data_IF_951716421826
#
_entry.id   IF_951716421826
#
_cell.length_a   1.000
_cell.length_b   1.000
_cell.length_c   1.000
_cell.angle_alpha   90.00
_cell.angle_beta   90.00
_cell.angle_gamma   90.00
#
_symmetry.space_group_name_H-M   'P 1'
#
loop_
_entity.id
_entity.type
_entity.pdbx_description
1 polymer ?
#
# COMPACT_ATOMS: atom_id res chain seq x y z
N UNK A 1 -0.35 -0.24 7.19
CA UNK A 1 0.62 0.93 7.80
C UNK A 1 0.61 2.03 7.24
N UNK A 2 1.01 2.24 6.32
CA UNK A 2 1.62 3.61 5.53
C UNK A 2 -0.02 3.51 4.55
N UNK A 3 -1.10 2.90 4.45
CA UNK A 3 -2.08 3.54 4.22
C UNK A 3 -2.59 4.14 5.26
N UNK A 4 -2.74 3.93 6.38
CA UNK A 4 -2.70 5.13 7.94
C UNK A 4 -2.66 6.38 7.63
N UNK A 5 -1.30 6.77 7.19
CA UNK A 5 -0.64 8.07 7.00
C UNK A 5 -1.49 8.50 5.75
N UNK A 6 -1.71 8.25 4.34
CA UNK A 6 -2.55 8.82 3.39
C UNK A 6 -3.96 9.59 4.22
N UNK A 7 -4.13 11.12 3.08
CA UNK A 7 -5.62 11.39 3.47
C UNK A 7 -6.45 10.70 2.83
N UNK A 8 -7.98 10.39 2.81
CA UNK A 8 -8.86 9.46 2.06
C UNK A 8 -9.36 10.90 1.03
N UNK A 9 -9.15 10.75 0.12
CA UNK A 9 -9.48 12.28 -1.12
C UNK A 9 -10.32 11.43 -1.57
N UNK A 10 -11.42 10.92 -1.17
CA UNK A 10 -12.50 9.92 -2.67
C UNK A 10 -11.69 8.96 -3.65
N UNK A 11 -10.67 8.73 -3.82
CA UNK A 11 -10.08 7.86 -4.92
C UNK A 11 -9.13 6.47 -4.07
N UNK A 12 -9.04 5.50 -4.91
CA UNK A 12 -8.56 4.24 -4.36
C UNK A 12 -6.89 4.77 -3.99
N UNK A 13 -6.40 4.22 -3.12
CA UNK A 13 -5.27 4.14 -2.58
C UNK A 13 -4.35 2.66 -3.14
N UNK A 14 -2.92 2.63 -3.61
CA UNK A 14 -2.19 2.04 -3.54
C UNK A 14 -0.82 1.85 -2.69
N UNK A 15 -1.15 1.10 -1.85
CA UNK A 15 0.24 1.35 -0.96
C UNK A 15 1.05 0.50 -1.16
N UNK A 16 2.63 0.66 -1.03
CA UNK A 16 3.27 0.31 -2.32
C UNK A 16 4.90 -0.26 -1.01
N UNK A 17 5.49 -1.56 -0.96
CA UNK A 17 6.95 -1.53 0.03
C UNK A 17 7.94 -2.11 -1.02
N UNK A 18 9.19 -1.83 -0.92
CA UNK A 18 10.36 -2.95 -1.55
C UNK A 18 10.05 -4.41 -1.35
N UNK A 19 9.73 -4.67 -2.50
CA UNK A 19 9.86 -6.79 -2.45
C UNK A 19 11.20 -6.87 -2.93
N UNK A 20 12.11 -6.33 -3.63
CA UNK A 20 13.85 -6.35 -3.80
C UNK A 20 13.88 -6.84 -5.60
N UNK A 21 14.97 -6.96 -6.25
CA UNK A 21 15.39 -6.89 -8.00
C UNK A 21 14.37 -6.80 -8.78
N UNK A 22 13.76 -4.85 -8.20
CA UNK A 22 13.10 -4.82 -8.93
C UNK A 22 11.37 -4.50 -8.88
N UNK A 23 11.05 -5.31 -7.54
CA UNK A 23 10.08 -5.91 -7.57
C UNK A 23 9.44 -4.82 -6.45
N UNK A 24 8.12 -4.42 -6.16
CA UNK A 24 7.07 -4.12 -5.10
C UNK A 24 6.20 -4.85 -4.70
N UNK A 25 5.68 -5.17 -3.52
CA UNK A 25 4.30 -5.29 -2.91
C UNK A 25 3.14 -3.61 -3.13
N UNK A 26 2.27 -4.38 -3.54
CA UNK A 26 0.67 -3.65 -3.50
C UNK A 26 -0.09 -4.22 -2.82
N UNK A 27 -0.62 -3.20 -1.53
CA UNK A 27 -1.95 -3.27 -1.51
C UNK A 27 -3.24 -2.32 -1.58
N UNK A 28 -3.99 -2.70 -2.32
CA UNK A 28 -5.19 -1.64 -2.40
C UNK A 28 -5.72 -1.15 -1.86
N UNK A 29 -6.51 0.02 -1.33
CA UNK A 29 -7.51 0.07 -0.80
C UNK A 29 -8.49 1.33 -1.30
N UNK A 30 -9.77 0.95 -0.95
CA UNK A 30 -11.13 1.96 -1.28
C UNK A 30 -10.92 3.01 -0.18
N UNK A 31 -11.72 4.12 -0.26
CA UNK A 31 -11.60 5.17 0.86
C UNK A 31 -13.26 4.87 1.35
N UNK A 32 -13.38 4.73 2.85
CA UNK A 32 -14.90 4.45 3.38
C UNK A 32 -15.13 5.25 4.37
N UNK A 33 -16.57 5.88 4.86
CA UNK A 33 -16.72 6.24 6.27
C UNK A 33 -15.98 6.10 7.66
N UNK A 34 -15.19 4.84 7.88
CA UNK A 34 -14.48 4.19 8.62
C UNK A 34 -13.12 4.30 8.22
N UNK A 35 -12.27 5.08 7.19
CA UNK A 35 -11.15 5.14 6.51
C UNK A 35 -10.79 4.27 5.21
N UNK A 36 -9.46 3.93 5.23
CA UNK A 36 -9.21 2.94 4.87
C UNK A 36 -9.60 0.80 4.33
N UNK A 37 -10.04 1.09 3.58
CA UNK A 37 -11.07 -0.41 3.62
C UNK A 37 -9.71 -1.51 2.71
N UNK A 38 -9.36 -2.35 3.05
CA UNK A 38 -8.31 -3.35 2.26
C UNK A 38 -9.12 -3.75 0.72
N UNK A 39 -8.84 -3.60 -0.46
CA UNK A 39 -9.47 -4.46 -1.64
C UNK A 39 -8.44 -5.38 -1.39
N UNK A 40 -8.99 -7.10 -1.27
CA UNK A 40 -8.31 -7.84 -1.42
C UNK A 40 -6.73 -8.31 -0.51
N UNK A 41 -6.34 -8.98 -1.01
CA UNK A 41 -4.58 -9.32 -0.86
C UNK A 41 -3.55 -8.78 -1.70
N UNK A 42 -2.14 -8.02 -1.10
CA UNK A 42 -1.48 -7.60 -1.21
C UNK A 42 -0.85 -8.44 -2.21
N UNK A 43 -0.57 -7.84 -3.08
CA UNK A 43 0.23 -8.67 -4.79
C UNK A 43 1.59 -7.97 -4.86
N UNK A 44 2.55 -8.75 -5.41
CA UNK A 44 4.05 -8.21 -6.58
C UNK A 44 3.80 -8.25 -7.41
N UNK A 45 4.33 -6.77 -8.07
CA UNK A 45 4.18 -6.37 -9.58
C UNK A 45 5.84 -5.61 -9.50
N UNK A 46 5.59 -4.69 -10.60
CA UNK A 46 6.72 -3.69 -11.22
C UNK A 46 6.03 -2.55 -10.91
N UNK A 47 6.67 -1.33 -10.79
CA UNK A 47 6.45 0.07 -10.84
C UNK A 47 6.18 0.16 -12.19
N UNK A 48 6.57 -0.12 -13.16
CA UNK A 48 5.92 0.26 -14.53
C UNK A 48 4.74 -0.29 -14.73
N UNK A 49 4.40 -1.80 -13.90
CA UNK A 49 2.78 -2.42 -14.25
C UNK A 49 2.03 -1.79 -13.67
N UNK A 50 2.22 -1.43 -12.44
CA UNK A 50 1.87 -0.52 -11.36
C UNK A 50 0.90 0.52 -12.09
N UNK A 51 1.98 1.49 -12.60
CA UNK A 51 1.68 2.52 -13.55
C UNK A 51 0.23 2.02 -14.64
N UNK A 52 0.85 1.37 -15.18
CA UNK A 52 0.02 0.78 -16.43
C UNK A 52 -1.48 0.32 -16.07
N UNK A 53 -1.47 -0.32 -14.80
CA UNK A 53 -2.85 -0.95 -14.18
C UNK A 53 -3.88 0.57 -13.77
N UNK A 54 -3.46 1.44 -13.32
CA UNK A 54 -3.93 2.66 -12.92
C UNK A 54 -5.12 3.34 -14.05
N UNK A 55 -6.01 3.70 -13.94
CA UNK A 55 -6.82 3.62 -15.17
C UNK A 55 -7.27 5.39 -14.58
N UNK A 56 -7.96 5.31 -13.20
CA UNK A 56 -8.36 6.12 -12.29
C UNK A 56 -7.66 7.04 -11.45
N UNK A 57 -7.86 8.29 -11.34
CA UNK A 57 -7.18 9.18 -9.94
C UNK A 57 -6.85 8.06 -8.97
N UNK A 58 -5.48 8.25 -8.66
CA UNK A 58 -5.14 6.81 -7.88
C UNK A 58 -4.27 7.40 -6.96
N UNK A 59 -4.36 7.24 -5.77
CA UNK A 59 -3.21 7.60 -4.67
C UNK A 59 -1.94 6.63 -4.39
N UNK A 60 -0.91 7.18 -4.47
CA UNK A 60 0.17 6.17 -4.34
C UNK A 60 0.87 6.49 -3.36
N UNK A 61 1.21 5.37 -2.44
CA UNK A 61 2.43 5.63 -0.59
C UNK A 61 3.05 4.73 -0.41
N UNK A 62 3.83 4.66 0.07
CA UNK A 62 4.92 4.62 0.21
C UNK A 62 6.32 3.99 -0.09
N UNK A 63 7.17 3.03 -0.36
CA UNK A 63 8.38 3.09 -0.28
C UNK A 63 9.10 2.62 -2.00
N UNK A 64 9.04 4.00 -2.33
CA UNK A 64 9.75 4.31 -3.65
C UNK A 64 10.90 5.01 -3.43
N UNK A 65 11.93 4.40 -4.57
CA UNK A 65 13.26 5.51 -4.91
C UNK A 65 12.51 6.33 -5.63
N UNK A 66 13.47 7.74 -5.93
CA UNK A 66 13.42 8.90 -6.81
C UNK A 66 13.14 8.28 -7.95
N UNK A 67 13.95 7.44 -8.39
CA UNK A 67 13.72 7.32 -10.12
C UNK A 67 12.39 6.19 -10.01
N UNK A 68 11.66 5.44 -9.34
CA UNK A 68 10.71 4.80 -9.32
C UNK A 68 9.54 6.10 -9.01
N UNK A 69 9.54 7.26 -8.03
CA UNK A 69 8.70 8.00 -8.06
C UNK A 69 8.26 8.90 -9.81
N UNK A 70 9.18 9.05 -9.80
CA UNK A 70 9.48 9.91 -11.30
C UNK A 70 8.74 9.03 -12.51
N UNK A 71 9.34 7.67 -12.22
CA UNK A 71 8.35 7.11 -13.84
C UNK A 71 6.89 6.92 -13.16
N UNK A 72 6.39 6.87 -11.87
CA UNK A 72 5.08 7.11 -11.62
C UNK A 72 4.31 8.46 -12.01
N UNK A 73 5.49 9.69 -11.96
CA UNK A 73 4.91 11.27 -12.41
C UNK A 73 4.34 11.34 -13.44
N UNK A 74 5.19 10.22 -14.51
CA UNK A 74 5.12 10.43 -15.91
C UNK A 74 3.53 10.46 -16.45
N UNK A 75 2.66 9.76 -15.51
CA UNK A 75 1.34 9.57 -15.70
C UNK A 75 0.35 10.49 -14.52
N UNK A 76 0.62 11.48 -14.76
CA UNK A 76 0.23 12.65 -13.82
C UNK A 76 -0.80 13.08 -13.65
N UNK A 77 -2.11 12.46 -14.62
CA UNK A 77 -3.45 13.12 -14.91
C UNK A 77 -3.89 11.59 -13.68
N UNK A 78 -3.49 10.27 -13.40
CA UNK A 78 -3.99 9.85 -12.86
C UNK A 78 -3.46 9.50 -11.27
N UNK A 79 -2.15 9.48 -11.86
CA UNK A 79 -1.03 8.88 -9.69
C UNK A 79 -0.64 9.92 -9.44
N UNK A 80 -1.54 10.54 -8.24
CA UNK A 80 -1.33 11.33 -7.19
C UNK A 80 -0.40 10.60 -6.08
N UNK A 81 1.25 11.05 -6.16
CA UNK A 81 2.02 10.79 -4.98
C UNK A 81 1.86 11.60 -4.17
N UNK A 82 1.77 10.65 -3.08
CA UNK A 82 2.07 11.13 -1.76
C UNK A 82 3.49 11.66 -1.54
N UNK A 83 3.95 12.87 -0.50
CA UNK A 83 5.01 13.27 -0.32
C UNK A 83 5.67 12.02 0.21
N UNK A 84 7.07 11.96 0.48
CA UNK A 84 8.05 11.21 1.21
C UNK A 84 7.95 10.85 2.70
N UNK A 85 7.37 12.54 3.19
CA UNK A 85 7.02 12.46 4.44
C UNK A 85 5.98 11.55 5.33
N UNK A 86 4.80 11.33 4.24
CA UNK A 86 3.82 10.12 4.40
C UNK A 86 4.15 8.77 3.86
N UNK A 87 4.82 9.14 3.28
CA UNK A 87 5.34 6.98 3.19
C UNK A 87 6.16 6.39 3.83
N UNK A 88 6.70 7.20 5.01
CA UNK A 88 7.52 6.60 6.29
C UNK A 88 6.42 5.94 6.85
N UNK A 89 7.12 4.52 7.27
CA UNK A 89 6.70 3.77 8.27
C UNK A 89 6.78 4.24 9.67
N UNK A 90 5.64 4.46 10.12
CA UNK A 90 5.70 4.95 11.33
C UNK A 90 5.35 3.72 12.88
N UNK A 91 5.98 3.80 13.26
CA UNK A 91 5.60 2.60 14.35
C UNK A 91 4.18 3.04 15.57
N UNK A 92 4.27 4.31 15.68
CA UNK A 92 3.45 5.27 16.04
C UNK A 92 2.24 4.93 15.62
N UNK A 93 2.15 4.88 14.31
CA UNK A 93 0.40 4.29 13.47
C UNK A 93 0.43 2.86 13.48
N UNK A 94 1.12 1.98 13.71
CA UNK A 94 0.88 0.79 14.19
C UNK A 94 0.55 0.87 15.45
N UNK A 95 0.42 1.50 16.24
CA UNK A 95 0.05 1.16 17.83
C UNK A 95 -1.15 1.63 17.88
N UNK A 96 -1.23 3.05 17.15
CA UNK A 96 -2.62 3.67 17.60
C UNK A 96 -3.82 2.52 16.28
N UNK A 97 -3.04 1.69 15.65
CA UNK A 97 -4.44 0.82 14.85
C UNK A 97 -4.38 -0.45 15.40
N UNK A 98 -3.27 -0.82 16.05
CA UNK A 98 -3.85 -2.16 17.23
C UNK A 98 -4.46 -1.69 18.63
N UNK A 99 -4.30 -0.63 19.06
CA UNK A 99 -5.09 0.19 20.14
C UNK A 99 -6.34 0.27 19.90
N UNK A 100 -7.09 0.53 18.77
CA UNK A 100 -8.71 0.51 18.19
C UNK A 100 -8.60 -0.83 17.53
N UNK A 101 -7.73 -2.00 16.90
CA UNK A 101 -8.74 -3.13 17.13
C UNK A 101 -8.81 -3.81 18.68
N UNK A 102 -8.02 -3.79 19.40
CA UNK A 102 -8.13 -3.92 21.10
C UNK A 102 -9.26 -3.60 21.80
N UNK A 103 -9.50 -2.35 21.67
CA UNK A 103 -10.94 -1.98 22.25
C UNK A 103 -12.01 -1.75 21.46
N UNK A 104 -11.66 -2.77 20.43
CA UNK A 104 -13.43 -3.27 19.87
C UNK A 104 -13.53 -4.64 20.34
N UNK A 105 -12.63 -4.85 20.53
CA UNK A 105 -12.67 -6.72 21.09
C UNK A 105 -11.65 -7.05 20.23
N UNK A 106 -11.23 -6.62 18.56
CA UNK A 106 -10.77 -7.72 17.54
C UNK A 106 -8.85 -7.66 18.17
N UNK A 107 -8.66 -9.07 18.81
CA UNK A 107 -7.42 -9.75 19.61
C UNK A 107 -7.40 -10.75 18.71
N UNK A 108 -6.35 -11.21 17.85
CA UNK A 108 -5.50 -12.42 17.37
C UNK A 108 -5.65 -13.32 18.44
N UNK A 109 -4.95 -14.67 18.41
CA UNK A 109 -4.45 -15.61 19.61
C UNK A 109 -2.91 -15.87 18.81
N UNK A 110 -2.20 -15.83 19.65
CA UNK A 110 -0.68 -15.42 19.65
C UNK A 110 0.01 -16.54 19.01
N UNK A 111 -0.71 -17.62 19.25
CA UNK A 111 0.03 -19.50 18.57
C UNK A 111 -0.67 -19.57 16.89
N UNK A 112 -1.78 -18.70 16.33
CA UNK A 112 -2.38 -18.55 15.41
C UNK A 112 -2.02 -17.35 14.62
N UNK A 113 -0.92 -17.04 14.74
CA UNK A 113 -0.13 -15.80 13.79
C UNK A 113 1.11 -16.47 12.89
N UNK A 114 0.99 -16.66 11.60
CA UNK A 114 1.38 -16.70 10.65
C UNK A 114 2.39 -15.78 9.88
N UNK A 115 3.51 -15.79 9.47
CA UNK A 115 3.91 -15.09 8.04
C UNK A 115 3.18 -14.90 7.23
N UNK A 116 2.81 -13.88 6.17
CA UNK A 116 1.93 -13.92 4.90
C UNK A 116 3.05 -13.64 4.10
N UNK A 117 3.62 -14.69 3.32
CA UNK A 117 4.56 -14.53 2.08
C UNK A 117 3.90 -14.55 1.00
N UNK A 118 4.34 -13.25 -0.13
CA UNK A 118 3.79 -13.04 -1.14
C UNK A 118 4.46 -14.03 -2.37
N UNK A 119 3.57 -14.57 -2.67
CA UNK A 119 4.01 -15.75 -3.98
C UNK A 119 3.81 -14.34 -5.34
N UNK A 120 4.80 -14.72 -5.86
CA UNK A 120 5.05 -14.24 -7.41
C UNK A 120 4.22 -15.43 -8.15
N UNK A 121 3.32 -14.72 -8.79
CA UNK A 121 2.66 -15.34 -9.93
C UNK A 121 3.61 -14.88 -11.33
N UNK A 122 4.22 -15.76 -11.95
CA UNK A 122 4.87 -15.70 -13.33
C UNK A 122 6.65 -15.52 -13.55
N UNK A 123 7.10 -16.03 -13.25
CA UNK A 123 8.41 -17.00 -13.52
C UNK A 123 8.28 -16.58 -15.20
N UNK A 124 9.07 -16.41 -16.00
CA UNK A 124 9.18 -16.63 -17.35
C UNK A 124 9.06 -18.29 -17.67
N UNK A 125 8.54 -18.84 -18.94
CA UNK A 125 8.98 -20.32 -19.07
C UNK A 125 9.97 -20.85 -19.50
#
# INVERSE_FOLDING_TARGET
MVAASAPALGFPLAAVIQAGRGRIAVGWYQPSVSGWQPEGPARTTTVDALAESIQHPTQVVGELSAEERQRLARKRVNVILASPARSVRRPALLAELAWARWQSGHADEAASLAPIYLHVEGGPP
#
